data_IF_182574804838
#
_entry.id   IF_182574804838
#
_cell.length_a   1.000
_cell.length_b   1.000
_cell.length_c   1.000
_cell.angle_alpha   90.00
_cell.angle_beta   90.00
_cell.angle_gamma   90.00
#
_symmetry.space_group_name_H-M   'P 1'
#
loop_
_entity.id
_entity.type
_entity.pdbx_description
1 polymer ?
#
# COMPACT_ATOMS: atom_id res chain seq x y z
N UNK A 1 -6.35 0.56 -0.26
CA UNK A 1 -5.82 0.42 0.83
C UNK A 1 -4.84 -0.35 1.38
N UNK A 2 -3.78 0.16 1.68
CA UNK A 2 -2.22 -0.61 2.32
C UNK A 2 -2.45 -0.88 3.78
N UNK A 3 -1.55 -1.91 4.37
CA UNK A 3 -2.19 -2.22 5.79
C UNK A 3 -0.31 -2.92 6.12
N UNK A 4 -0.31 -2.63 7.24
CA UNK A 4 1.16 -3.60 8.09
C UNK A 4 0.55 -3.58 9.57
N UNK A 5 0.47 -5.45 9.59
CA UNK A 5 -0.86 -5.92 11.08
C UNK A 5 -0.09 -7.34 11.60
N UNK A 6 -0.38 -7.43 12.81
CA UNK A 6 0.34 -7.75 13.67
C UNK A 6 -0.13 -8.82 14.50
N UNK A 7 -1.40 -8.28 14.90
CA UNK A 7 -2.92 -9.15 15.40
C UNK A 7 -3.96 -9.23 15.16
N UNK A 8 -4.66 -8.59 13.59
CA UNK A 8 -5.20 -8.40 12.94
C UNK A 8 -5.97 -6.74 13.26
N UNK A 9 -5.47 -6.04 14.36
CA UNK A 9 -6.42 -4.87 14.16
C UNK A 9 -6.40 -3.63 13.12
N UNK A 10 -5.23 -3.56 12.51
CA UNK A 10 -4.74 -2.74 11.44
C UNK A 10 -5.53 -2.86 10.22
N UNK A 11 -5.61 -4.64 9.88
CA UNK A 11 -5.62 -5.08 8.77
C UNK A 11 -7.78 -4.93 8.85
N UNK A 12 -8.37 -5.11 10.11
CA UNK A 12 -9.71 -4.57 10.35
C UNK A 12 -9.88 -3.21 9.86
N UNK A 13 -9.30 -2.55 10.64
CA UNK A 13 -9.50 -0.92 10.62
C UNK A 13 -9.23 -0.57 9.03
N UNK A 14 -8.22 -1.32 8.31
CA UNK A 14 -8.55 -1.53 6.32
C UNK A 14 -9.41 -1.66 5.95
N UNK A 15 -10.33 -2.73 6.11
CA UNK A 15 -11.14 -2.82 5.50
C UNK A 15 -12.43 -2.49 6.05
N UNK A 16 -12.65 -1.37 7.60
CA UNK A 16 -13.74 -0.66 7.48
C UNK A 16 -13.94 0.52 6.71
N UNK A 17 -12.43 1.12 6.72
CA UNK A 17 -12.06 2.42 6.00
C UNK A 17 -12.69 2.24 4.24
N UNK A 18 -11.78 0.88 3.95
CA UNK A 18 -12.37 0.59 2.72
C UNK A 18 -14.14 0.66 2.54
N UNK A 19 -15.18 0.09 3.33
CA UNK A 19 -15.70 -0.34 3.14
C UNK A 19 -16.75 0.95 3.08
N UNK A 20 -16.56 1.78 4.04
CA UNK A 20 -17.08 3.12 4.62
C UNK A 20 -16.72 4.22 3.23
N UNK A 21 -15.34 4.01 2.21
CA UNK A 21 -14.93 4.87 1.63
C UNK A 21 -15.94 4.51 0.57
N UNK A 22 -16.41 2.86 0.01
CA UNK A 22 -17.05 2.32 -1.30
C UNK A 22 -18.74 3.07 -0.58
N UNK A 23 -18.68 3.12 0.47
CA UNK A 23 -20.16 4.05 1.20
C UNK A 23 -20.34 4.88 0.39
N UNK A 24 -19.14 6.15 0.40
CA UNK A 24 -19.16 7.52 0.27
C UNK A 24 -19.33 7.72 -0.96
N UNK A 25 -19.10 6.58 -2.13
CA UNK A 25 -18.40 6.68 -3.77
C UNK A 25 -17.44 6.59 -3.82
N UNK A 26 -16.54 6.66 -3.29
CA UNK A 26 -15.05 6.33 -3.26
C UNK A 26 -14.98 4.81 -4.45
N UNK A 27 -14.26 4.85 -4.82
CA UNK A 27 -13.45 3.60 -5.66
C UNK A 27 -12.28 2.96 -5.27
N UNK A 28 -12.97 2.31 -3.82
CA UNK A 28 -11.74 1.91 -3.06
C UNK A 28 -11.28 0.10 -3.36
N UNK A 29 -10.31 -0.34 -3.70
CA UNK A 29 -9.53 -1.69 -3.72
C UNK A 29 -9.84 -2.26 -2.15
N UNK A 30 -9.92 -3.73 -2.32
CA UNK A 30 -9.54 -4.44 -1.48
C UNK A 30 -8.59 -3.86 -0.23
N UNK A 31 -8.22 -3.83 0.69
CA UNK A 31 -7.01 -3.54 1.20
C UNK A 31 -6.32 -5.40 1.62
N UNK A 32 -4.84 -4.48 1.31
CA UNK A 32 -3.90 -5.12 0.82
C UNK A 32 -2.93 -5.13 1.77
N UNK A 33 -2.28 -6.18 2.23
CA UNK A 33 -1.16 -6.27 3.42
C UNK A 33 0.45 -5.53 2.25
N UNK A 34 1.23 -4.85 3.12
CA UNK A 34 2.05 -3.99 2.40
C UNK A 34 3.26 -4.79 1.62
N UNK A 35 3.74 -6.42 2.22
CA UNK A 35 4.46 -7.12 2.00
C UNK A 35 3.89 -7.68 0.23
N UNK A 36 2.56 -7.94 -0.02
CA UNK A 36 2.00 -8.27 -1.02
C UNK A 36 1.87 -7.40 -2.25
N UNK A 37 2.64 -6.16 -1.90
CA UNK A 37 2.78 -5.02 -2.71
C UNK A 37 4.24 -4.68 -3.42
N UNK A 38 4.46 -4.47 -4.74
CA UNK A 38 5.63 -4.11 -4.89
C UNK A 38 6.00 -2.69 -5.31
N UNK A 39 7.53 -1.74 -4.65
CA UNK A 39 7.33 -0.77 -5.51
C UNK A 39 6.61 -0.23 -6.58
N UNK A 40 7.16 -0.93 -7.51
CA UNK A 40 6.78 -0.85 -8.86
C UNK A 40 5.50 -0.35 -8.65
N UNK A 41 4.18 -1.21 -8.51
CA UNK A 41 3.08 -0.91 -8.40
C UNK A 41 2.78 0.36 -7.76
N UNK A 42 3.08 0.17 -6.39
CA UNK A 42 2.84 1.34 -5.52
C UNK A 42 2.97 2.72 -6.86
N UNK A 43 4.54 3.04 -7.64
CA UNK A 43 4.77 3.77 -8.05
C UNK A 43 3.61 4.35 -9.05
N UNK A 44 2.64 3.36 -9.28
CA UNK A 44 1.44 3.57 -10.43
C UNK A 44 0.15 3.98 -9.97
N UNK A 45 0.25 3.96 -8.43
CA UNK A 45 -0.88 4.98 -7.67
C UNK A 45 -0.76 6.23 -7.26
N UNK A 46 -2.03 6.94 -7.61
CA UNK A 46 -2.28 8.42 -7.47
C UNK A 46 -3.18 8.71 -5.93
N UNK A 47 -3.18 7.98 -5.39
CA UNK A 47 -3.81 7.75 -4.02
C UNK A 47 -3.38 6.35 -3.25
N UNK A 48 -3.14 6.43 -2.03
CA UNK A 48 -2.93 5.85 -0.96
C UNK A 48 -3.10 5.88 0.95
N UNK A 49 -4.22 5.22 1.54
CA UNK A 49 -3.75 5.11 2.71
C UNK A 49 -3.22 4.25 3.15
N UNK A 50 -2.42 3.79 4.40
CA UNK A 50 -1.43 2.93 4.78
C UNK A 50 -2.11 3.30 6.24
N UNK A 51 -2.61 1.54 6.77
CA UNK A 51 -2.91 1.88 8.04
C UNK A 51 -1.91 0.50 8.53
N UNK A 52 -1.10 1.41 10.11
CA UNK A 52 0.37 0.61 10.26
C UNK A 52 0.25 0.77 11.60
N UNK A 53 -0.27 -0.78 12.05
CA UNK A 53 0.63 -1.11 13.73
C UNK A 53 2.03 -0.75 13.82
N UNK A 54 2.47 -0.50 14.97
CA UNK A 54 3.75 -1.03 15.70
C UNK A 54 3.71 -1.98 16.56
N UNK A 55 4.79 -2.66 16.61
CA UNK A 55 5.40 -3.83 17.18
C UNK A 55 6.52 -3.91 18.33
N UNK A 56 6.24 -4.13 19.18
CA UNK A 56 7.82 -4.42 20.36
C UNK A 56 8.01 -3.58 21.03
N UNK A 57 9.51 -2.92 20.01
CA UNK A 57 10.45 -2.29 20.32
C UNK A 57 10.12 -0.78 18.99
N UNK A 58 9.57 -0.67 18.85
CA UNK A 58 8.97 0.41 17.47
C UNK A 58 9.25 -0.34 15.86
N UNK A 59 9.33 -1.64 16.25
CA UNK A 59 9.70 -2.19 14.71
C UNK A 59 8.12 -2.24 13.65
N UNK A 60 8.27 -2.05 12.31
CA UNK A 60 6.81 -2.85 11.47
C UNK A 60 6.46 -3.93 11.94
N UNK A 61 5.12 -4.66 11.77
CA UNK A 61 4.87 -5.55 11.61
C UNK A 61 5.19 -6.69 10.53
N UNK A 62 4.95 -7.76 10.76
CA UNK A 62 5.95 -8.67 9.72
C UNK A 62 5.44 -8.66 8.53
N UNK A 63 4.46 -8.32 8.30
CA UNK A 63 3.53 -8.17 6.63
C UNK A 63 3.77 -6.93 6.14
N UNK A 64 4.67 -6.33 6.76
CA UNK A 64 5.12 -4.90 6.40
C UNK A 64 6.88 -4.72 6.14
N UNK A 65 7.72 -6.27 6.55
CA UNK A 65 8.84 -5.63 6.60
C UNK A 65 9.61 -5.79 5.50
N UNK A 66 9.38 -6.47 4.64
CA UNK A 66 9.90 -6.78 3.39
C UNK A 66 9.73 -5.21 2.82
N UNK A 67 8.65 -4.83 2.50
CA UNK A 67 8.27 -3.84 1.85
C UNK A 67 8.82 -2.51 2.84
N UNK A 68 9.22 -2.50 3.76
CA UNK A 68 9.79 -1.83 4.11
C UNK A 68 11.36 -2.06 4.13
N UNK A 69 11.92 -2.75 4.76
CA UNK A 69 13.27 -2.81 4.21
C UNK A 69 13.86 -2.53 2.55
N UNK A 70 12.32 -2.64 1.68
CA UNK A 70 13.00 -1.95 0.32
C UNK A 70 12.86 -0.51 0.69
N UNK A 71 12.06 0.31 1.14
CA UNK A 71 11.76 1.20 0.64
C UNK A 71 12.54 2.49 1.40
N UNK A 72 13.47 1.47 2.72
CA UNK A 72 14.71 2.70 3.25
C UNK A 72 15.68 2.44 2.83
N UNK A 73 15.92 1.83 1.57
CA UNK A 73 17.43 1.79 1.03
C UNK A 73 17.67 3.43 0.59
N UNK A 74 19.33 3.34 1.10
CA UNK A 74 19.89 4.54 0.87
C UNK A 74 19.87 4.62 -0.80
N UNK A 75 19.87 3.97 -1.71
CA UNK A 75 20.04 4.26 -3.13
C UNK A 75 18.62 4.18 -3.67
N UNK A 76 17.07 4.26 -3.08
CA UNK A 76 15.99 5.04 -3.26
C UNK A 76 16.47 6.43 -4.40
N UNK A 77 15.87 6.92 -5.37
CA UNK A 77 15.38 8.27 -6.17
C UNK A 77 14.59 8.83 -5.21
N UNK A 78 14.93 9.95 -4.71
CA UNK A 78 13.65 11.10 -4.09
C UNK A 78 12.33 11.48 -4.42
N UNK A 79 12.54 10.67 -6.07
CA UNK A 79 11.23 11.28 -6.56
C UNK A 79 10.55 10.19 -6.83
N UNK A 80 11.35 8.86 -6.52
CA UNK A 80 10.41 7.20 -6.58
C UNK A 80 8.99 7.34 -6.86
N UNK A 81 8.02 7.62 -5.92
CA UNK A 81 6.83 8.28 -5.25
C UNK A 81 6.15 9.61 -5.75
N UNK A 82 6.31 10.45 -6.62
CA UNK A 82 6.65 11.51 -7.17
C UNK A 82 4.59 12.14 -7.18
N UNK A 83 4.07 10.97 -7.66
CA UNK A 83 2.60 10.50 -7.97
C UNK A 83 1.87 10.37 -7.27
N UNK A 84 2.74 9.85 -5.99
CA UNK A 84 1.72 9.30 -5.18
C UNK A 84 1.20 10.35 -4.09
N UNK A 85 0.06 10.71 -4.13
CA UNK A 85 -0.48 11.45 -2.47
C UNK A 85 -0.90 10.37 -1.36
N UNK A 86 -0.99 10.65 -0.24
CA UNK A 86 -0.86 9.76 0.77
C UNK A 86 -1.57 10.30 1.73
N UNK A 87 -2.02 9.28 3.19
CA UNK A 87 -1.98 9.51 4.27
C UNK A 87 -1.64 8.07 4.85
N UNK A 88 -1.31 8.62 6.30
CA UNK A 88 -0.78 7.37 6.85
C UNK A 88 -1.86 7.18 8.28
N UNK A 89 -2.15 6.20 8.69
CA UNK A 89 -2.99 5.87 10.24
C UNK A 89 -1.93 5.21 10.91
N UNK A 90 -1.90 5.46 11.94
CA UNK A 90 -0.80 4.93 12.78
C UNK A 90 -1.55 3.71 13.96
N UNK A 91 -1.30 2.59 14.09
CA UNK A 91 -1.97 1.65 15.70
C UNK A 91 -1.16 1.92 16.46
N UNK A 92 -1.05 2.04 17.81
CA UNK A 92 0.12 2.27 18.91
C UNK A 92 -0.51 2.31 20.04
N UNK A 93 0.83 1.93 21.19
CA UNK A 93 0.17 2.32 22.54
C UNK A 93 1.17 2.91 22.86
N UNK A 94 0.92 4.10 23.78
CA UNK A 94 1.66 5.64 24.30
C UNK A 94 1.92 5.03 25.62
N UNK A 95 1.80 4.22 26.14
CA UNK A 95 2.67 3.23 27.43
C UNK A 95 4.00 2.86 26.92
N UNK A 96 4.13 2.38 25.62
CA UNK A 96 5.39 2.17 24.89
C UNK A 96 6.51 3.51 24.42
N UNK A 97 7.31 3.47 24.64
CA UNK A 97 8.68 4.88 23.94
C UNK A 97 8.43 4.84 22.82
N UNK A 98 8.27 3.90 21.96
CA UNK A 98 8.08 3.49 20.79
C UNK A 98 6.99 4.21 20.11
N UNK A 99 5.96 4.96 20.96
CA UNK A 99 4.39 5.02 20.20
C UNK A 99 4.46 5.57 18.74
N UNK A 100 3.42 4.79 18.10
CA UNK A 100 3.25 4.80 16.25
C UNK A 100 4.46 4.86 16.04
N UNK A 101 5.94 4.62 16.04
CA UNK A 101 6.70 4.73 15.40
C UNK A 101 6.93 4.10 14.20
N UNK A 102 6.88 3.07 13.59
CA UNK A 102 6.32 2.47 12.52
C UNK A 102 5.73 3.34 11.36
N UNK A 103 4.72 4.08 11.99
CA UNK A 103 3.75 4.66 11.35
C UNK A 103 4.42 6.47 10.81
N UNK A 104 4.92 6.48 11.85
CA UNK A 104 5.75 8.14 11.84
C UNK A 104 6.83 7.98 10.76
N UNK A 105 7.22 6.44 10.75
CA UNK A 105 8.61 6.38 10.47
C UNK A 105 8.20 6.27 8.45
N UNK A 106 7.26 5.70 8.27
CA UNK A 106 6.60 5.56 7.23
C UNK A 106 6.30 6.87 6.28
N UNK A 107 5.94 7.72 7.22
CA UNK A 107 4.81 8.62 6.61
C UNK A 107 6.71 9.80 6.59
N UNK A 108 6.87 10.02 7.55
CA UNK A 108 8.63 10.58 7.13
C UNK A 108 9.05 10.08 5.90
N UNK A 109 9.35 8.53 5.37
CA UNK A 109 9.96 7.77 4.43
C UNK A 109 9.52 8.36 3.01
N UNK A 110 8.12 7.86 3.51
CA UNK A 110 6.95 8.53 2.08
C UNK A 110 7.34 10.13 1.78
N UNK A 111 7.46 10.68 2.43
CA UNK A 111 7.81 12.24 1.96
C UNK A 111 8.92 12.59 1.30
N UNK A 112 9.86 11.47 2.12
CA UNK A 112 11.23 11.81 1.77
C UNK A 112 11.83 10.94 0.11
N UNK A 113 10.76 10.46 -0.27
CA UNK A 113 11.14 9.76 -1.76
C UNK A 113 9.58 10.44 -2.73
N UNK A 114 9.59 11.41 -2.19
CA UNK A 114 8.69 12.33 -3.10
C UNK A 114 7.24 12.42 -3.17
N UNK A 115 6.80 11.76 -2.31
CA UNK A 115 5.18 11.62 -2.09
C UNK A 115 4.29 12.52 -1.26
N UNK A 116 3.98 12.93 -1.51
CA UNK A 116 2.66 14.36 -1.34
C UNK A 116 1.83 13.58 -0.10
N UNK A 117 1.27 14.64 1.21
CA UNK A 117 0.71 14.01 2.24
C UNK A 117 -0.40 14.69 2.01
N UNK A 118 -1.87 14.18 1.29
CA UNK A 118 -2.61 14.79 1.13
C UNK A 118 -3.80 15.34 2.55
N UNK A 119 -3.61 14.06 3.27
CA UNK A 119 -4.15 14.70 5.03
C UNK A 119 -2.93 14.21 5.87
N UNK A 120 -3.45 14.48 7.21
CA UNK A 120 -2.69 14.45 8.01
C UNK A 120 -2.46 13.02 8.60
N UNK A 121 -0.83 12.92 9.18
CA UNK A 121 -0.66 11.55 9.99
C UNK A 121 -1.50 11.34 11.10
N UNK A 122 -2.54 10.49 11.19
CA UNK A 122 -3.37 9.92 12.34
C UNK A 122 -2.82 8.91 13.70
N UNK A 123 -3.14 9.43 14.40
CA UNK A 123 -1.66 8.61 15.70
C UNK A 123 -2.91 7.54 16.87
N UNK A 124 -3.18 6.91 16.62
CA UNK A 124 -4.50 5.90 17.36
C UNK A 124 -3.43 5.54 18.24
N UNK A 125 -4.28 5.46 19.71
CA UNK A 125 -3.80 5.30 20.97
C UNK A 125 -4.47 4.35 21.63
N UNK A 126 -4.14 2.88 22.06
CA UNK A 126 -4.64 1.66 22.61
C UNK A 126 -5.04 1.95 24.32
N UNK A 127 -4.32 3.17 24.94
CA UNK A 127 -4.36 3.68 26.22
C UNK A 127 -5.15 4.86 26.27
N UNK A 128 -6.26 5.13 25.21
CA UNK A 128 -7.60 6.23 25.60
C UNK A 128 -8.42 5.58 25.98
N UNK A 129 -9.37 6.16 26.48
CA UNK A 129 -10.51 5.34 27.67
C UNK A 129 -11.15 4.97 26.18
N UNK A 130 -11.17 5.18 25.19
CA UNK A 130 -11.99 4.82 24.08
C UNK A 130 -11.22 4.06 22.82
N UNK A 131 -10.06 3.96 23.22
CA UNK A 131 -8.94 3.06 22.50
C UNK A 131 -8.28 4.03 21.40
N UNK A 132 -8.13 3.76 20.29
CA UNK A 132 -7.38 3.81 19.16
C UNK A 132 -8.52 4.68 18.00
N UNK A 133 -9.98 4.58 18.71
CA UNK A 133 -10.73 4.90 17.76
C UNK A 133 -11.33 6.35 17.93
N UNK A 134 -11.12 6.90 19.39
CA UNK A 134 -11.14 8.17 19.29
C UNK A 134 -10.22 9.11 18.76
N UNK A 135 -9.29 8.78 18.07
CA UNK A 135 -8.55 9.34 17.26
C UNK A 135 -8.80 8.38 15.42
N UNK A 136 -9.17 7.66 15.40
CA UNK A 136 -9.46 7.28 14.46
C UNK A 136 -10.92 7.99 13.26
N UNK A 137 -11.78 7.46 14.21
CA UNK A 137 -13.30 8.18 13.74
C UNK A 137 -12.88 10.05 13.03
N UNK A 138 -12.47 10.99 14.25
CA UNK A 138 -12.39 11.87 13.60
C UNK A 138 -11.14 11.97 12.10
N UNK A 139 -9.87 11.43 11.93
CA UNK A 139 -9.29 11.35 10.74
C UNK A 139 -10.05 10.51 9.91
N UNK A 140 -10.94 9.46 9.93
CA UNK A 140 -11.40 8.90 9.02
C UNK A 140 -12.64 9.78 8.45
N UNK A 141 -13.42 10.59 9.13
CA UNK A 141 -14.16 11.98 8.76
C UNK A 141 -13.46 13.11 8.07
N UNK A 142 -12.13 13.11 8.23
CA UNK A 142 -11.66 14.27 7.60
C UNK A 142 -11.11 14.28 6.46
N UNK A 143 -10.30 12.55 6.70
CA UNK A 143 -9.80 11.61 5.26
C UNK A 143 -10.68 11.84 4.45
N UNK A 144 -12.09 11.26 4.17
CA UNK A 144 -13.05 11.28 3.75
C UNK A 144 -13.31 12.70 2.51
N UNK A 145 -13.89 14.09 4.27
CA UNK A 145 -13.95 15.27 3.47
C UNK A 145 -12.79 15.96 2.27
N UNK A 146 -11.41 15.69 2.86
CA UNK A 146 -10.18 16.62 2.16
C UNK A 146 -10.59 15.09 1.01
N UNK A 147 -10.68 14.11 0.43
CA UNK A 147 -10.64 13.05 -0.53
C UNK A 147 -11.92 13.40 -1.38
N UNK A 148 -12.75 14.28 -0.79
CA UNK A 148 -14.04 14.64 -1.49
C UNK A 148 -14.03 15.65 -2.39
N UNK A 149 -12.97 16.79 -1.98
CA UNK A 149 -12.42 17.85 -2.36
C UNK A 149 -11.05 18.12 -3.63
N UNK A 150 -10.60 16.62 -3.11
CA UNK A 150 -9.40 16.82 -4.02
C UNK A 150 -9.77 15.90 -4.92
N UNK A 151 -10.28 14.66 -5.00
CA UNK A 151 -10.43 13.96 -6.12
C UNK A 151 -11.77 14.44 -6.50
N UNK A 152 -11.12 14.55 -8.08
CA UNK A 152 -12.54 15.48 -9.08
C UNK A 152 -13.35 14.06 -9.58
N UNK A 153 -13.30 13.01 -9.04
CA UNK A 153 -14.33 11.81 -9.48
C UNK A 153 -15.20 11.77 -8.98
N UNK A 154 -16.04 12.49 -9.13
CA UNK A 154 -17.63 12.64 -8.58
C UNK A 154 -18.23 10.79 -9.27
N UNK A 155 -19.04 10.68 -8.47
CA UNK A 155 -19.75 9.32 -9.21
C UNK A 155 -20.72 9.53 -9.87
N UNK A 156 -20.35 9.51 -11.80
CA UNK A 156 -21.56 9.45 -12.43
C UNK A 156 -21.99 7.99 -12.17
N UNK A 157 -23.23 7.87 -10.96
CA UNK A 157 -23.74 6.92 -10.77
C UNK A 157 -23.83 5.65 -11.27
N UNK A 158 -22.77 4.77 -11.33
CA UNK A 158 -22.61 3.65 -11.56
C UNK A 158 -21.16 3.27 -11.02
N UNK A 159 -21.26 2.65 -9.14
CA UNK A 159 -19.93 1.72 -8.85
C UNK A 159 -19.96 0.32 -9.63
N UNK A 160 -18.63 0.33 -10.73
CA UNK A 160 -18.59 -0.68 -10.95
C UNK A 160 -17.76 -1.50 -9.94
N UNK A 161 -18.61 -2.72 -9.35
CA UNK A 161 -17.68 -3.60 -8.44
C UNK A 161 -16.54 -4.37 -9.71
N UNK A 162 -16.19 -3.56 -10.14
CA UNK A 162 -14.79 -4.00 -11.39
C UNK A 162 -13.49 -4.26 -9.81
N UNK A 163 -14.09 -5.53 -9.52
CA UNK A 163 -12.77 -6.29 -8.39
C UNK A 163 -11.27 -5.62 -9.04
N UNK A 164 -10.67 -5.16 -8.90
CA UNK A 164 -9.20 -4.78 -8.57
C UNK A 164 -8.56 -5.50 -8.10
N UNK A 165 -8.60 -7.25 -8.48
CA UNK A 165 -7.84 -8.00 -8.17
C UNK A 165 -6.41 -7.90 -9.02
N UNK A 166 -5.56 -7.28 -8.11
CA UNK A 166 -4.07 -7.84 -8.51
C UNK A 166 -3.98 -9.22 -8.34
N UNK A 167 -3.94 -9.74 -9.57
CA UNK A 167 -3.38 -10.94 -9.98
C UNK A 167 -2.02 -10.99 -10.17
N UNK A 168 -1.70 -11.36 -8.23
CA UNK A 168 -0.14 -12.24 -8.21
C UNK A 168 -0.03 -12.92 -8.70
N UNK A 169 0.67 -12.88 -10.42
CA UNK A 169 1.02 -14.46 -10.82
C UNK A 169 2.39 -14.05 -10.43
N UNK A 170 2.61 -15.70 -9.60
CA UNK A 170 3.69 -15.85 -9.31
C UNK A 170 4.66 -16.62 -10.62
N UNK A 171 5.35 -15.31 -11.01
CA UNK A 171 6.18 -15.77 -11.80
C UNK A 171 6.93 -17.48 -11.38
N UNK A 172 6.40 -18.12 -11.55
CA UNK A 172 6.94 -19.72 -11.50
C UNK A 172 8.02 -19.65 -12.51
N UNK A 173 9.19 -19.57 -11.90
CA UNK A 173 10.75 -19.54 -13.25
C UNK A 173 10.12 -21.34 -13.30
N UNK A 174 10.28 -21.80 -14.51
CA UNK A 174 9.86 -23.13 -15.22
C UNK A 174 11.18 -23.22 -15.93
N UNK A 175 12.34 -23.18 -14.73
CA UNK A 175 13.34 -23.93 -15.42
C UNK A 175 13.90 -25.43 -14.69
N UNK A 176 12.70 -26.24 -15.13
CA UNK A 176 13.50 -27.77 -15.11
C UNK A 176 12.11 -28.79 -15.50
N UNK A 177 12.01 -29.01 -16.86
CA UNK A 177 11.52 -30.19 -17.07
C UNK A 177 12.49 -30.91 -17.08
N UNK A 178 11.81 -32.39 -16.31
CA UNK A 178 13.01 -33.21 -16.78
C UNK A 178 12.78 -33.90 -17.91
N UNK A 179 13.23 -33.97 -18.26
CA UNK A 179 12.85 -34.66 -20.20
C UNK A 179 14.77 -35.24 -20.26
N UNK A 180 14.41 -36.52 -20.51
CA UNK A 180 15.28 -37.89 -20.85
C UNK A 180 16.74 -37.13 -21.97
N UNK A 181 17.06 -37.41 -22.00
CA UNK A 181 18.54 -37.41 -22.59
C UNK A 181 18.27 -38.05 -23.92
N UNK A 182 18.27 -37.21 -24.90
CA UNK A 182 18.87 -36.90 -25.89
C UNK A 182 19.81 -36.18 -26.79
N UNK A 183 20.87 -36.36 -27.74
CA UNK A 183 21.90 -36.07 -28.06
C UNK A 183 22.09 -35.50 -29.48
N UNK A 184 21.79 -33.89 -29.85
CA UNK A 184 22.47 -33.25 -30.76
C UNK A 184 22.13 -31.52 -31.21
N UNK A 185 22.86 -30.96 -30.94
CA UNK A 185 23.11 -30.00 -31.73
C UNK A 185 23.23 -28.58 -30.77
N UNK A 186 24.51 -27.66 -30.75
CA UNK A 186 24.47 -26.41 -30.33
C UNK A 186 24.51 -25.24 -31.42
N UNK A 187 25.18 -24.07 -31.20
CA UNK A 187 24.15 -23.34 -30.48
C UNK A 187 24.10 -21.76 -31.27
N UNK A 188 23.03 -21.16 -30.72
CA UNK A 188 22.57 -19.82 -31.45
C UNK A 188 22.49 -18.50 -30.77
N UNK A 189 22.99 -17.71 -30.71
CA UNK A 189 23.27 -16.24 -30.44
C UNK A 189 22.48 -14.98 -30.48
N UNK A 190 22.11 -14.44 -29.45
CA UNK A 190 21.71 -12.92 -29.43
C UNK A 190 20.36 -12.67 -29.84
N UNK A 191 19.65 -12.09 -28.71
CA UNK A 191 18.27 -11.44 -29.35
C UNK A 191 18.12 -11.01 -27.62
N UNK A 192 17.93 -9.66 -27.86
CA UNK A 192 17.58 -8.48 -27.49
C UNK A 192 15.96 -8.14 -26.90
N UNK A 193 15.98 -8.06 -25.89
CA UNK A 193 14.19 -7.63 -25.01
C UNK A 193 14.23 -6.87 -24.96
N UNK A 194 13.01 -6.02 -26.12
CA UNK A 194 12.48 -5.04 -25.93
C UNK A 194 11.01 -5.30 -25.00
N UNK A 195 10.51 -4.62 -23.69
CA UNK A 195 9.93 -4.71 -23.30
C UNK A 195 8.63 -4.02 -24.14
N UNK A 196 7.29 -4.53 -24.50
CA UNK A 196 5.97 -3.71 -24.91
C UNK A 196 5.02 -3.77 -24.07
N UNK A 197 4.95 -2.54 -23.44
CA UNK A 197 4.03 -1.95 -22.55
C UNK A 197 2.54 -1.66 -23.43
N UNK A 198 1.92 -2.42 -23.50
CA UNK A 198 0.47 -2.71 -24.18
C UNK A 198 -0.38 -1.52 -23.04
N UNK A 199 -0.73 -0.44 -23.69
CA UNK A 199 -1.76 0.68 -23.32
C UNK A 199 -3.34 0.14 -23.68
N UNK A 200 -3.77 -0.40 -23.01
CA UNK A 200 -5.35 -0.54 -23.13
C UNK A 200 -5.65 1.19 -22.55
N UNK A 201 -5.35 1.73 -23.52
CA UNK A 201 -6.83 3.05 -23.26
C UNK A 201 -8.03 2.29 -23.10
N UNK A 202 -8.70 2.84 -22.04
CA UNK A 202 -9.80 2.45 -21.14
C UNK A 202 -10.27 4.01 -20.54
N UNK A 203 -10.38 5.09 -20.89
CA UNK A 203 -11.05 6.29 -20.15
C UNK A 203 -12.31 5.23 -19.67
N UNK A 204 -12.20 5.92 -18.16
CA UNK A 204 -13.23 5.94 -17.56
C UNK A 204 -12.80 6.96 -15.99
#
# INVERSE_FOLDING_TARGET
ILFGSQTGTAEEVAWDLAREGRRKGFPCSDPCPLDDLTLEILRTFRYAVFVVATTGQGDPPLNMRRFWQQLVLASMPKTLLENLRFSVFGLGDSHYREFNYAARKLNARLKGLGADPFFRLGLGDDQHDFGFEQELDPWADGLWAVLGEVCPMKPNGVSPYTECRYVIEEVVSDENPIQEWDSQCAPCTEGSFVARVEEHIGLC
#
